data_IF_377950050416
#
_entry.id   IF_377950050416
#
_cell.length_a   1.000
_cell.length_b   1.000
_cell.length_c   1.000
_cell.angle_alpha   90.00
_cell.angle_beta   90.00
_cell.angle_gamma   90.00
#
_symmetry.space_group_name_H-M   'P 1'
#
loop_
_entity.id
_entity.type
_entity.pdbx_description
1 polymer ?
#
# COMPACT_ATOMS: atom_id res chain seq x y z
N UNK A 1 9.45 13.56 5.44
CA UNK A 1 9.07 12.23 4.78
C UNK A 1 7.56 11.99 5.47
N UNK A 2 7.20 11.52 5.29
CA UNK A 2 5.75 11.56 5.73
C UNK A 2 5.14 10.05 5.89
N UNK A 3 5.79 8.60 5.63
CA UNK A 3 5.46 7.27 6.12
C UNK A 3 3.85 7.74 7.08
N UNK A 4 2.57 7.25 6.92
CA UNK A 4 1.99 7.61 8.28
C UNK A 4 1.36 6.31 8.32
N UNK A 5 0.57 5.46 9.36
CA UNK A 5 0.04 4.59 9.75
C UNK A 5 -1.38 5.15 10.93
N UNK A 6 -2.23 4.21 10.70
CA UNK A 6 -3.53 4.59 11.65
C UNK A 6 -3.63 3.38 12.39
N UNK A 7 -2.58 3.51 13.51
CA UNK A 7 -2.76 2.56 14.64
C UNK A 7 -4.39 1.75 14.64
N UNK A 8 -4.41 0.85 15.19
CA UNK A 8 -5.82 0.33 15.86
C UNK A 8 -5.95 0.67 17.08
N UNK A 9 -7.25 0.32 17.28
CA UNK A 9 -7.75 1.19 19.12
C UNK A 9 -8.21 0.13 19.25
N UNK A 10 -7.69 -0.20 20.20
CA UNK A 10 -8.74 -1.43 21.45
C UNK A 10 -9.85 -0.52 21.86
N UNK A 11 -11.07 -1.25 21.88
CA UNK A 11 -11.93 -0.09 22.31
C UNK A 11 -12.53 -1.20 23.68
N UNK A 12 -12.43 -2.44 23.13
CA UNK A 12 -12.51 -3.42 24.37
C UNK A 12 -11.99 -4.82 24.75
N UNK A 13 -11.79 -5.15 25.77
CA UNK A 13 -11.52 -6.27 25.87
C UNK A 13 -11.91 -6.93 26.52
N UNK A 14 -11.64 -8.95 26.59
CA UNK A 14 -11.83 -9.48 27.63
C UNK A 14 -11.02 -10.24 27.18
N UNK A 15 -11.12 -11.42 28.62
CA UNK A 15 -10.20 -12.61 28.28
C UNK A 15 -9.82 -13.19 27.42
N UNK A 16 -10.28 -13.50 26.42
CA UNK A 16 -10.49 -14.46 25.38
C UNK A 16 -10.35 -13.34 24.12
N UNK A 17 -10.97 -12.30 24.11
CA UNK A 17 -11.50 -11.44 22.91
C UNK A 17 -11.31 -9.93 22.74
N UNK A 18 -10.46 -9.67 21.73
CA UNK A 18 -9.93 -7.89 21.70
C UNK A 18 -10.87 -7.27 20.75
N UNK A 19 -11.83 -6.13 20.91
CA UNK A 19 -12.06 -5.50 19.74
C UNK A 19 -11.43 -4.25 19.29
N UNK A 20 -11.23 -4.29 18.00
CA UNK A 20 -10.42 -2.65 17.40
C UNK A 20 -11.64 -2.14 17.18
N UNK A 21 -11.18 -1.09 17.07
CA UNK A 21 -11.58 0.03 15.91
C UNK A 21 -11.00 0.73 15.11
N UNK A 22 -11.47 0.13 14.10
CA UNK A 22 -10.58 0.34 12.95
C UNK A 22 -11.12 1.31 11.77
N UNK A 23 -11.39 2.36 12.39
CA UNK A 23 -12.80 3.47 11.80
C UNK A 23 -11.12 4.45 10.60
N UNK A 24 -11.25 4.76 9.97
CA UNK A 24 -10.29 5.46 9.22
C UNK A 24 -11.21 6.65 8.84
N UNK A 25 -11.24 8.11 9.24
CA UNK A 25 -11.73 9.29 8.94
C UNK A 25 -12.13 9.46 7.59
N UNK A 26 -13.05 9.50 6.99
CA UNK A 26 -13.66 10.17 5.00
C UNK A 26 -13.92 8.90 4.64
N UNK A 27 -13.16 7.97 5.11
CA UNK A 27 -13.19 6.35 4.01
C UNK A 27 -14.23 6.23 3.91
N UNK A 28 -14.95 6.06 2.24
CA UNK A 28 -15.83 6.21 1.36
C UNK A 28 -15.74 4.98 0.76
N UNK A 29 -14.94 3.94 0.55
CA UNK A 29 -14.57 3.16 -0.41
C UNK A 29 -14.02 1.84 0.24
N UNK A 30 -14.26 0.50 0.46
CA UNK A 30 -13.49 -0.36 1.33
C UNK A 30 -13.39 -1.45 -0.07
N UNK A 31 -11.95 -1.65 0.03
CA UNK A 31 -11.66 -2.91 -1.00
C UNK A 31 -11.00 -3.81 -0.25
N UNK A 32 -11.12 -5.34 -0.31
CA UNK A 32 -10.93 -6.40 0.08
C UNK A 32 -9.93 -6.98 -1.23
N UNK A 33 -8.45 -7.00 -1.13
CA UNK A 33 -7.15 -7.50 -1.96
C UNK A 33 -6.87 -8.58 -1.25
N UNK A 34 -6.77 -9.84 -1.99
CA UNK A 34 -6.02 -11.22 -1.44
C UNK A 34 -5.09 -11.31 -2.78
N UNK A 35 -4.20 -12.18 -1.98
CA UNK A 35 -3.04 -12.60 -2.69
C UNK A 35 -3.16 -14.44 -2.15
N UNK A 36 -3.83 -14.44 -3.17
CA UNK A 36 -3.77 -16.53 -2.68
C UNK A 36 -2.91 -16.93 -2.70
N UNK A 37 -1.35 -16.65 -3.41
CA UNK A 37 -0.30 -17.15 -3.03
C UNK A 37 0.91 -16.34 -3.57
N UNK A 38 2.43 -16.42 -3.49
CA UNK A 38 2.97 -15.60 -4.14
C UNK A 38 2.55 -14.76 -5.30
N UNK A 39 2.45 -13.37 -5.11
CA UNK A 39 1.93 -12.75 -6.10
C UNK A 39 2.44 -10.98 -5.99
N UNK A 40 2.44 -10.70 -6.88
CA UNK A 40 2.81 -8.99 -6.80
C UNK A 40 1.61 -8.58 -7.98
N UNK A 41 1.17 -7.50 -7.21
CA UNK A 41 0.03 -6.23 -8.03
C UNK A 41 0.80 -4.85 -7.58
N UNK A 42 0.72 -4.08 -8.93
CA UNK A 42 0.50 -4.79 -10.83
C UNK A 42 1.59 -5.85 -10.51
N UNK A 43 1.11 -6.71 -11.21
CA UNK A 43 2.20 -7.80 -12.08
C UNK A 43 3.53 -7.06 -12.79
N UNK A 44 4.55 -8.11 -12.77
CA UNK A 44 5.59 -7.24 -13.45
C UNK A 44 5.31 -7.40 -15.04
N UNK A 45 5.84 -6.14 -15.85
CA UNK A 45 5.50 -6.91 -17.56
C UNK A 45 6.95 -6.52 -18.36
N UNK A 46 7.13 -7.82 -18.96
CA UNK A 46 8.33 -8.28 -19.49
C UNK A 46 9.77 -8.09 -18.45
N UNK A 47 9.86 -8.77 -17.79
CA UNK A 47 10.47 -8.52 -16.38
C UNK A 47 10.70 -7.19 -16.05
N UNK A 48 9.88 -6.67 -16.25
CA UNK A 48 9.93 -4.77 -15.75
C UNK A 48 9.05 -4.36 -14.84
N UNK A 49 9.05 -3.91 -13.49
CA UNK A 49 8.25 -3.36 -12.33
C UNK A 49 7.08 -2.44 -13.05
N UNK A 50 6.00 -2.62 -12.43
CA UNK A 50 4.64 -1.95 -12.62
C UNK A 50 4.45 -1.73 -11.49
N UNK A 51 3.64 -0.01 -11.42
CA UNK A 51 3.07 0.62 -10.43
C UNK A 51 1.60 0.91 -10.92
N UNK A 52 1.18 1.33 -9.79
CA UNK A 52 -0.09 1.89 -9.69
C UNK A 52 0.50 2.98 -9.13
N UNK A 53 -0.72 4.22 -10.00
CA UNK A 53 -0.60 5.61 -8.67
C UNK A 53 -2.43 6.51 -9.02
N UNK A 54 -2.91 6.64 -7.53
CA UNK A 54 -4.25 7.41 -7.41
C UNK A 54 -3.75 8.99 -7.69
N UNK A 55 -4.41 9.78 -8.51
CA UNK A 55 -4.50 11.01 -8.38
C UNK A 55 -5.56 11.42 -7.76
N UNK A 56 -6.94 10.19 -7.30
CA UNK A 56 -8.18 10.68 -6.85
C UNK A 56 -8.47 9.50 -5.75
N UNK A 57 -7.47 9.22 -5.19
CA UNK A 57 -7.51 8.21 -4.16
C UNK A 57 -6.88 8.33 -3.14
N UNK A 58 -6.97 7.95 -1.99
CA UNK A 58 -6.10 7.92 -0.97
C UNK A 58 -5.98 6.24 0.02
N UNK A 59 -5.24 5.71 -0.21
CA UNK A 59 -5.38 4.50 0.17
C UNK A 59 -5.15 4.29 1.66
N UNK A 60 -5.39 3.62 2.52
CA UNK A 60 -5.65 3.06 3.77
C UNK A 60 -5.66 1.52 3.69
N UNK A 61 -4.23 0.81 3.48
CA UNK A 61 -4.48 -0.88 3.23
C UNK A 61 -4.01 -0.88 4.76
N UNK A 62 -5.02 -2.30 5.29
CA UNK A 62 -4.39 -3.38 6.41
C UNK A 62 -4.14 -4.13 6.25
N UNK A 63 -3.41 -4.85 6.75
CA UNK A 63 -3.49 -6.65 6.75
C UNK A 63 -4.51 -6.94 7.90
N UNK A 64 -4.98 -8.03 7.15
CA UNK A 64 -5.68 -8.92 8.15
C UNK A 64 -5.07 -10.41 8.30
N UNK A 65 -4.43 -10.70 7.48
CA UNK A 65 -3.61 -11.83 7.19
C UNK A 65 -2.49 -12.04 6.38
N UNK A 66 -1.38 -12.75 6.77
CA UNK A 66 0.23 -12.97 6.48
C UNK A 66 0.79 -11.65 6.55
N UNK A 67 1.86 -11.34 5.28
CA UNK A 67 2.02 -10.09 5.40
C UNK A 67 2.26 -9.64 3.85
N UNK A 68 2.20 -8.18 3.67
CA UNK A 68 2.73 -7.57 2.45
C UNK A 68 3.56 -6.30 2.36
N UNK A 69 4.36 -6.48 1.25
CA UNK A 69 5.23 -5.67 1.59
C UNK A 69 5.43 -4.69 0.28
N UNK A 70 4.67 -3.91 0.77
CA UNK A 70 4.57 -2.28 -0.50
C UNK A 70 5.97 -1.45 -0.26
N UNK A 71 6.02 -1.12 -1.65
CA UNK A 71 7.05 -0.26 -2.34
C UNK A 71 6.31 1.27 -2.76
N UNK A 72 6.80 2.23 -2.44
CA UNK A 72 6.41 3.37 -2.65
C UNK A 72 7.36 4.42 -3.15
N UNK A 73 6.76 4.98 -3.98
CA UNK A 73 7.74 6.08 -4.72
C UNK A 73 7.00 7.54 -4.66
N UNK A 74 7.20 8.51 -4.18
CA UNK A 74 6.89 9.63 -4.53
C UNK A 74 7.47 11.16 -4.53
N UNK A 75 7.43 11.84 -5.94
CA UNK A 75 8.60 12.67 -6.17
C UNK A 75 8.79 13.39 -4.98
N UNK A 76 7.64 13.72 -4.07
CA UNK A 76 8.08 14.98 -3.48
C UNK A 76 8.54 14.93 -2.14
N UNK A 77 8.84 13.86 -1.79
CA UNK A 77 9.31 13.19 -0.47
C UNK A 77 10.73 13.76 -0.21
N UNK A 78 11.21 13.74 0.85
CA UNK A 78 12.93 13.45 0.97
C UNK A 78 13.84 13.05 0.19
N UNK A 79 12.99 11.49 0.85
CA UNK A 79 13.62 10.18 0.11
C UNK A 79 12.38 9.40 -0.37
N UNK A 80 12.30 9.71 -1.67
CA UNK A 80 11.34 9.51 -2.82
C UNK A 80 10.77 7.62 -2.62
N UNK A 81 11.73 7.24 -2.59
CA UNK A 81 11.74 5.34 -2.40
C UNK A 81 11.79 5.08 -1.22
N UNK A 82 10.31 4.51 -0.81
CA UNK A 82 10.42 3.49 0.54
C UNK A 82 9.44 2.19 0.68
N UNK A 83 10.47 1.39 1.19
CA UNK A 83 9.40 -0.53 0.77
C UNK A 83 8.89 -0.27 2.67
N UNK A 84 8.17 -0.96 2.81
CA UNK A 84 7.37 -1.21 4.41
C UNK A 84 6.90 -2.51 4.24
N UNK A 85 7.37 -2.97 4.93
CA UNK A 85 6.64 -4.36 5.52
C UNK A 85 5.35 -4.02 6.21
N UNK A 86 4.73 -4.46 5.92
CA UNK A 86 3.51 -4.85 6.52
C UNK A 86 2.82 -5.99 6.72
N UNK A 87 2.04 -5.62 8.36
CA UNK A 87 2.04 -6.90 8.94
C UNK A 87 0.84 -6.42 9.89
N UNK A 88 -0.12 -7.74 10.25
CA UNK A 88 -1.04 -7.00 11.22
C UNK A 88 -1.65 -6.17 12.28
N UNK A 89 -0.61 -6.02 12.70
CA UNK A 89 0.20 -5.13 14.12
C UNK A 89 0.35 -3.36 13.46
N UNK A 90 0.30 -3.86 11.88
CA UNK A 90 1.04 -2.42 11.37
C UNK A 90 0.05 -1.18 11.96
N UNK A 91 -1.00 -1.54 11.57
CA UNK A 91 -2.12 -0.96 11.94
C UNK A 91 -2.38 -0.50 10.23
N UNK A 92 -3.37 0.63 9.90
CA UNK A 92 -3.26 0.73 8.11
C UNK A 92 -2.40 2.20 7.52
N UNK A 93 -1.63 1.53 6.65
CA UNK A 93 -0.30 2.39 6.22
C UNK A 93 -1.21 3.17 5.11
N UNK A 94 -1.23 4.74 4.86
CA UNK A 94 -1.32 5.87 4.32
C UNK A 94 -0.90 5.91 3.13
N UNK A 95 -1.35 5.85 2.22
CA UNK A 95 -0.56 6.47 0.34
C UNK A 95 -1.10 7.05 0.31
N UNK A 96 -0.58 8.56 -0.20
CA UNK A 96 -1.40 9.54 -0.09
C UNK A 96 -1.43 9.69 -2.11
N UNK A 97 -2.13 10.42 -2.34
CA UNK A 97 -2.38 10.69 -3.90
C UNK A 97 -0.97 11.23 -4.03
N UNK A 98 -0.52 10.78 -5.69
CA UNK A 98 0.45 10.74 -6.16
C UNK A 98 1.40 10.34 -6.00
N UNK A 99 1.31 9.20 -5.07
CA UNK A 99 1.82 8.29 -4.98
C UNK A 99 1.96 6.30 -5.81
N UNK A 100 3.24 6.45 -6.75
CA UNK A 100 4.07 5.07 -6.93
C UNK A 100 3.85 3.87 -6.12
N UNK A 101 3.00 2.73 -6.19
CA UNK A 101 3.35 1.80 -5.67
C UNK A 101 2.43 0.60 -6.18
N UNK A 102 3.62 -0.39 -5.85
CA UNK A 102 3.15 -1.54 -5.77
C UNK A 102 3.16 -2.95 -4.55
N UNK A 103 2.63 -4.10 -4.66
CA UNK A 103 2.34 -4.67 -3.20
C UNK A 103 3.24 -6.51 -3.92
N UNK A 104 3.76 -6.94 -2.67
CA UNK A 104 4.02 -7.99 -3.02
C UNK A 104 4.01 -8.93 -1.44
N UNK A 105 3.32 -10.10 -2.02
CA UNK A 105 3.76 -11.14 -1.07
C UNK A 105 4.15 -12.53 -1.21
N UNK A 106 4.94 -13.21 0.03
CA UNK A 106 5.47 -14.49 0.12
C UNK A 106 4.75 -15.78 -0.60
N UNK A 107 4.81 -16.67 -0.68
CA UNK A 107 4.05 -18.14 -0.82
C UNK A 107 2.70 -18.46 -0.01
N UNK A 108 2.73 -17.69 1.07
CA UNK A 108 1.34 -18.00 2.08
C UNK A 108 0.25 -16.68 1.65
N UNK A 109 0.52 -16.03 0.84
CA UNK A 109 -0.09 -15.30 0.49
C UNK A 109 -0.13 -13.96 1.40
N UNK A 110 -1.40 -13.23 1.23
CA UNK A 110 -2.04 -12.29 1.98
C UNK A 110 -3.18 -11.55 1.80
N UNK A 111 -4.17 -11.08 2.89
CA UNK A 111 -5.16 -10.98 3.00
C UNK A 111 -5.32 -9.05 3.48
N UNK A 112 -5.32 -8.01 2.47
CA UNK A 112 -6.01 -6.55 2.57
C UNK A 112 -6.80 -6.14 2.95
N UNK A 113 -7.47 -5.12 3.70
CA UNK A 113 -8.72 -3.93 2.76
C UNK A 113 -7.74 -3.00 3.22
N UNK A 114 -8.33 -2.10 2.06
CA UNK A 114 -8.35 -0.97 2.06
C UNK A 114 -9.40 0.07 1.84
N UNK A 115 -8.89 0.65 3.08
CA UNK A 115 -10.29 1.77 3.23
C UNK A 115 -9.91 3.19 2.53
N UNK A 116 -10.73 3.04 1.54
CA UNK A 116 -9.97 4.29 0.64
C UNK A 116 -10.48 5.51 0.72
N UNK A 117 -10.12 6.69 0.82
CA UNK A 117 -11.36 8.07 0.38
C UNK A 117 -11.09 8.56 -0.76
N UNK A 118 -12.06 8.83 -1.68
CA UNK A 118 -11.99 8.77 -2.89
C UNK A 118 -12.74 10.53 -3.09
N UNK A 119 -12.31 10.93 -3.93
CA UNK A 119 -13.18 12.17 -3.98
C UNK A 119 -13.72 12.22 -5.57
N UNK A 120 -14.07 13.18 -5.64
CA UNK A 120 -15.63 12.87 -7.19
C UNK A 120 -15.00 12.51 -8.51
N UNK A 121 -13.80 13.05 -8.71
CA UNK A 121 -12.78 13.08 -9.70
C UNK A 121 -12.53 11.49 -10.09
N UNK A 122 -12.60 10.51 -8.68
CA UNK A 122 -12.04 8.82 -8.90
C UNK A 122 -13.22 8.59 -10.42
N UNK A 123 -12.36 7.81 -10.79
CA UNK A 123 -12.61 6.69 -12.26
C UNK A 123 -11.97 5.39 -11.88
N UNK A 124 -12.39 4.48 -11.56
CA UNK A 124 -11.91 3.18 -11.47
C UNK A 124 -10.69 2.80 -13.13
N UNK A 125 -11.36 3.29 -14.27
CA UNK A 125 -10.66 2.83 -15.04
C UNK A 125 -8.94 3.14 -15.46
N UNK A 126 -9.05 5.12 -14.90
CA UNK A 126 -8.09 5.53 -14.93
C UNK A 126 -7.06 5.36 -13.88
N UNK A 127 -7.86 4.94 -12.41
CA UNK A 127 -7.21 4.86 -11.45
C UNK A 127 -6.05 3.29 -11.27
N UNK A 128 -6.55 2.44 -11.99
CA UNK A 128 -6.27 0.78 -11.72
C UNK A 128 -5.80 0.83 -12.76
N UNK A 129 -4.89 1.54 -13.35
CA UNK A 129 -3.82 1.14 -14.85
C UNK A 129 -2.71 0.99 -14.26
N UNK A 130 -1.78 0.08 -14.70
CA UNK A 130 -0.69 -0.04 -14.86
C UNK A 130 0.28 0.75 -15.21
N UNK A 131 1.43 0.76 -14.50
CA UNK A 131 2.47 2.03 -15.42
C UNK A 131 3.98 1.52 -14.77
N UNK A 132 4.26 1.09 -15.75
CA UNK A 132 5.74 0.13 -16.53
C UNK A 132 7.03 1.64 -15.82
N UNK A 133 7.87 0.82 -15.59
CA UNK A 133 9.07 1.57 -15.20
C UNK A 133 9.50 1.86 -16.22
N UNK A 134 9.46 1.21 -18.07
CA UNK A 134 10.01 1.67 -19.26
C UNK A 134 9.40 2.53 -19.54
N UNK A 135 8.05 2.86 -19.20
CA UNK A 135 6.93 4.17 -20.26
C UNK A 135 7.51 5.43 -19.13
N UNK A 136 8.28 5.55 -18.04
CA UNK A 136 8.33 6.49 -17.11
C UNK A 136 9.38 6.33 -17.10
N UNK A 137 10.39 7.45 -17.28
CA UNK A 137 11.89 7.71 -17.23
C UNK A 137 12.25 8.12 -15.85
N UNK A 138 11.55 8.90 -15.34
CA UNK A 138 11.53 9.46 -13.59
C UNK A 138 11.45 8.49 -13.03
N UNK A 139 10.33 7.90 -13.07
CA UNK A 139 10.07 6.36 -11.99
C UNK A 139 11.52 5.43 -12.33
N UNK A 140 11.62 5.06 -13.19
CA UNK A 140 12.57 4.16 -13.69
C UNK A 140 14.19 4.86 -13.30
N UNK A 141 14.76 6.14 -12.74
CA UNK A 141 15.55 6.63 -12.23
C UNK A 141 15.61 6.15 -11.21
N UNK A 142 14.63 6.80 -10.43
CA UNK A 142 14.30 6.34 -8.83
C UNK A 142 14.92 5.00 -8.76
N UNK A 143 14.11 3.85 -9.34
CA UNK A 143 14.54 2.64 -9.20
C UNK A 143 15.90 1.86 -9.27
N UNK A 144 16.47 2.35 -10.54
CA UNK A 144 18.00 2.26 -10.61
C UNK A 144 18.91 2.83 -9.75
N UNK A 145 19.09 4.27 -9.29
CA UNK A 145 19.74 5.21 -8.39
C UNK A 145 19.31 5.66 -7.19
N UNK A 146 18.17 5.54 -6.93
CA UNK A 146 17.59 5.38 -5.31
C UNK A 146 17.64 4.38 -4.47
N UNK A 147 18.34 4.47 -3.31
CA UNK A 147 18.50 2.99 -2.58
C UNK A 147 16.98 3.51 -2.01
N UNK A 148 16.22 2.47 -1.84
CA UNK A 148 15.32 2.51 -0.94
C UNK A 148 15.07 2.63 0.73
N UNK A 149 14.72 3.19 1.61
CA UNK A 149 14.23 3.17 2.84
C UNK A 149 13.43 2.02 3.35
N UNK A 150 14.46 1.24 3.86
CA UNK A 150 13.71 0.31 4.35
C UNK A 150 12.90 0.00 5.98
N UNK A 151 11.44 0.23 5.88
CA UNK A 151 10.75 -0.30 7.14
C UNK A 151 10.33 -1.49 7.82
N UNK A 152 11.63 -2.02 8.37
CA UNK A 152 11.13 -3.25 9.08
C UNK A 152 10.05 -3.79 10.14
N UNK A 153 9.53 -5.20 9.73
CA UNK A 153 8.55 -5.87 10.69
C UNK A 153 9.20 -4.98 12.05
N UNK A 154 7.58 -4.44 13.40
CA UNK A 154 8.08 -4.39 14.60
C UNK A 154 7.45 -5.66 14.94
N UNK A 155 9.10 -6.25 15.24
CA UNK A 155 8.91 -7.72 15.90
C UNK A 155 7.93 -7.66 17.27
#
# INVERSE_FOLDING_TARGET
MNIKFHLDRVFRETEDVVFYDISIPNSNASDLVIHKTAATSPPDDNGNKQFYIHYHQIDNNRVISGERTFELINFNWDNPYQIIHLQRESGALTIPKGTFHRSVSGLTGSIVINQAIRDDLFKADAEFKPISICDDSRLNEIIVNTKPIIHKKIS
#
